data_IF_044798921583
#
_entry.id   IF_044798921583
#
_cell.length_a   1.000
_cell.length_b   1.000
_cell.length_c   1.000
_cell.angle_alpha   90.00
_cell.angle_beta   90.00
_cell.angle_gamma   90.00
#
_symmetry.space_group_name_H-M   'P 1'
#
loop_
_entity.id
_entity.type
_entity.pdbx_description
1 polymer ?
#
# COMPACT_ATOMS: atom_id res chain seq x y z
N UNK A 1 -21.28 1.08 -1.63
CA UNK A 1 -21.06 1.80 -0.56
C UNK A 1 -20.68 3.37 -0.17
N UNK A 2 -20.65 3.77 0.58
CA UNK A 2 -20.85 5.32 0.77
C UNK A 2 -20.21 5.45 2.34
N UNK A 3 -19.58 6.33 2.38
CA UNK A 3 -18.94 6.96 3.66
C UNK A 3 -19.95 7.32 4.81
N UNK A 4 -21.59 7.75 4.51
CA UNK A 4 -22.39 8.01 4.94
C UNK A 4 -23.19 7.11 5.61
N UNK A 5 -23.50 5.62 4.78
CA UNK A 5 -23.52 4.37 5.59
C UNK A 5 -23.10 3.86 6.45
N UNK A 6 -21.61 4.36 6.87
CA UNK A 6 -20.90 3.67 8.01
C UNK A 6 -20.39 4.89 8.98
N UNK A 7 -20.68 5.89 8.50
CA UNK A 7 -20.59 7.06 9.80
C UNK A 7 -20.59 7.10 11.21
N UNK A 8 -21.99 6.49 11.01
CA UNK A 8 -22.60 6.70 12.45
C UNK A 8 -22.49 4.80 12.72
N UNK A 9 -21.80 4.29 12.49
CA UNK A 9 -21.37 2.68 12.89
C UNK A 9 -20.77 3.03 13.86
N UNK A 10 -20.64 1.95 14.83
CA UNK A 10 -20.16 2.00 16.19
C UNK A 10 -18.26 1.94 16.04
N UNK A 11 -17.66 2.29 16.75
CA UNK A 11 -16.28 2.21 16.62
C UNK A 11 -15.50 0.85 16.27
N UNK A 12 -15.79 -0.10 16.59
CA UNK A 12 -15.41 -1.26 15.93
C UNK A 12 -15.23 -1.72 15.02
N UNK A 13 -16.73 -1.72 14.79
CA UNK A 13 -17.61 -2.10 13.37
C UNK A 13 -16.86 -0.74 12.20
N UNK A 14 -16.99 -0.11 12.73
CA UNK A 14 -16.10 1.38 11.72
C UNK A 14 -14.43 0.73 11.21
N UNK A 15 -13.47 0.48 12.43
CA UNK A 15 -12.34 0.13 12.14
C UNK A 15 -12.28 -1.07 11.48
N UNK A 16 -13.20 -2.25 12.00
CA UNK A 16 -13.49 -3.53 10.81
C UNK A 16 -13.53 -3.34 9.69
N UNK A 17 -13.86 -2.46 8.84
CA UNK A 17 -14.60 -1.86 7.91
C UNK A 17 -13.64 -0.68 6.89
N UNK A 18 -13.09 -0.19 7.56
CA UNK A 18 -11.59 0.97 7.17
C UNK A 18 -10.36 0.61 7.49
N UNK A 19 -9.89 -0.66 8.35
CA UNK A 19 -8.96 -1.07 9.00
C UNK A 19 -8.07 0.42 9.69
N UNK A 20 -8.70 1.73 9.81
CA UNK A 20 -8.15 2.53 10.78
C UNK A 20 -9.04 2.97 12.21
N UNK A 21 -8.74 3.85 13.06
CA UNK A 21 -9.71 4.36 13.89
C UNK A 21 -10.66 5.27 13.34
N UNK A 22 -11.98 5.85 13.96
CA UNK A 22 -12.30 7.46 13.43
C UNK A 22 -11.40 8.61 13.53
N UNK A 23 -10.91 8.91 14.52
CA UNK A 23 -9.85 9.73 14.64
C UNK A 23 -8.83 10.25 13.55
N UNK A 24 -8.05 8.68 13.46
CA UNK A 24 -7.14 8.55 12.10
C UNK A 24 -7.86 8.70 10.51
N UNK A 25 -9.37 8.43 10.50
CA UNK A 25 -9.86 8.37 9.43
C UNK A 25 -10.23 10.07 9.16
N UNK A 26 -10.19 10.65 10.44
CA UNK A 26 -10.62 12.18 9.93
C UNK A 26 -9.31 12.87 10.30
N UNK A 27 -8.15 12.60 10.54
CA UNK A 27 -7.32 13.02 10.43
C UNK A 27 -6.67 12.71 8.74
N UNK A 28 -6.71 12.05 8.16
CA UNK A 28 -6.64 11.65 6.88
C UNK A 28 -7.47 12.16 6.08
N UNK A 29 -8.41 12.19 6.70
CA UNK A 29 -10.15 12.81 5.18
C UNK A 29 -9.87 14.88 5.41
N UNK A 30 -8.83 15.17 6.70
CA UNK A 30 -8.93 16.44 6.92
C UNK A 30 -6.93 16.92 5.88
N UNK A 31 -6.48 15.99 6.06
CA UNK A 31 -4.87 15.97 5.29
C UNK A 31 -5.42 16.05 3.49
N UNK A 32 -6.40 15.28 3.32
CA UNK A 32 -7.24 15.38 1.43
C UNK A 32 -7.58 16.35 1.28
N UNK A 33 -8.99 16.97 2.05
CA UNK A 33 -9.28 18.49 2.41
C UNK A 33 -8.04 19.43 1.49
N UNK A 34 -7.07 19.63 2.88
CA UNK A 34 -6.08 20.79 2.52
C UNK A 34 -5.18 20.52 0.73
N UNK A 35 -4.98 19.11 0.64
CA UNK A 35 -3.85 19.37 -0.22
C UNK A 35 -4.29 19.12 -1.70
N UNK A 36 -5.84 17.91 -1.34
CA UNK A 36 -6.26 17.95 -2.97
C UNK A 36 -7.28 19.12 -2.97
N UNK A 37 -6.99 19.57 -4.63
CA UNK A 37 -7.84 20.78 -5.02
C UNK A 37 -8.31 20.37 -6.07
N UNK A 38 -9.44 21.11 -6.01
CA UNK A 38 -10.43 20.44 -7.19
C UNK A 38 -10.47 21.11 -8.10
N UNK A 39 -10.15 20.49 -9.59
CA UNK A 39 -10.00 21.13 -10.82
C UNK A 39 -11.05 20.12 -11.42
N UNK A 40 -11.32 21.09 -12.98
CA UNK A 40 -12.65 20.54 -13.69
C UNK A 40 -14.04 20.38 -13.68
N UNK A 41 -14.28 18.81 -13.95
CA UNK A 41 -15.68 18.49 -13.47
C UNK A 41 -15.55 17.81 -12.10
N UNK A 42 -16.50 18.36 -11.33
CA UNK A 42 -16.52 17.60 -10.18
C UNK A 42 -16.59 15.63 -10.11
N UNK A 43 -15.74 15.50 -9.08
CA UNK A 43 -15.93 14.12 -9.45
C UNK A 43 -17.03 13.65 -8.22
N UNK A 44 -17.11 11.80 -8.97
CA UNK A 44 -18.71 11.53 -8.82
C UNK A 44 -18.62 11.07 -7.15
N UNK A 45 -17.28 10.99 -6.48
CA UNK A 45 -17.02 10.30 -5.05
C UNK A 45 -16.59 11.24 -4.25
N UNK A 46 -17.00 11.30 -3.28
CA UNK A 46 -17.10 12.28 -2.07
C UNK A 46 -15.37 12.31 -1.54
N UNK A 47 -14.86 13.14 -1.34
CA UNK A 47 -13.61 12.92 -0.45
C UNK A 47 -13.48 11.74 0.49
N UNK A 48 -14.14 11.92 1.38
CA UNK A 48 -14.43 10.42 1.99
C UNK A 48 -14.78 9.06 1.49
N UNK A 49 -15.64 9.22 0.15
CA UNK A 49 -15.57 8.71 -0.64
C UNK A 49 -14.42 7.45 -1.04
N UNK A 50 -13.75 8.53 -1.47
CA UNK A 50 -12.33 8.48 -2.42
C UNK A 50 -11.17 7.61 -1.41
N UNK A 51 -11.40 8.34 0.11
CA UNK A 51 -10.26 8.16 1.50
C UNK A 51 -11.00 6.35 1.96
N UNK A 52 -12.08 5.98 1.57
CA UNK A 52 -13.08 4.77 2.32
C UNK A 52 -12.29 3.47 0.94
N UNK A 53 -12.61 4.16 -0.18
CA UNK A 53 -12.50 2.96 -1.05
C UNK A 53 -10.95 2.55 -1.01
N UNK A 54 -10.12 3.84 -0.96
CA UNK A 54 -8.74 3.08 -0.76
C UNK A 54 -8.50 2.64 0.27
N UNK A 55 -8.25 2.65 1.39
CA UNK A 55 -8.40 2.03 2.88
C UNK A 55 -9.13 0.96 2.55
N UNK A 56 -10.34 0.44 2.02
CA UNK A 56 -10.67 -0.85 1.65
C UNK A 56 -10.20 -1.60 0.94
N UNK A 57 -9.08 -0.83 -0.33
CA UNK A 57 -8.52 -1.75 -1.19
C UNK A 57 -7.23 -2.06 -0.52
N UNK A 58 -6.51 -1.37 0.09
CA UNK A 58 -5.46 -1.82 0.93
C UNK A 58 -5.59 -3.11 1.70
N UNK A 59 -7.02 -2.53 2.65
CA UNK A 59 -7.06 -3.93 3.57
C UNK A 59 -7.51 -5.37 2.86
N UNK A 60 -8.73 -4.97 2.36
CA UNK A 60 -9.69 -6.03 1.99
C UNK A 60 -8.27 -7.28 0.91
N UNK A 61 -7.39 -6.57 0.02
CA UNK A 61 -6.47 -7.42 -1.30
C UNK A 61 -7.31 -7.43 -2.41
N UNK A 62 -8.67 -6.94 -2.23
CA UNK A 62 -9.83 -6.79 -3.63
C UNK A 62 -9.31 -6.36 -4.69
N UNK A 63 -9.59 -6.60 -5.96
CA UNK A 63 -8.86 -6.42 -6.99
C UNK A 63 -9.72 -4.68 -7.28
N UNK A 64 -8.84 -4.04 -8.19
CA UNK A 64 -9.48 -2.78 -8.18
C UNK A 64 -10.89 -2.32 -8.66
N UNK A 65 -11.24 -3.73 -10.01
CA UNK A 65 -12.68 -3.93 -10.66
C UNK A 65 -13.70 -4.39 -9.42
N UNK A 66 -13.21 -4.96 -8.30
CA UNK A 66 -14.46 -5.60 -7.65
C UNK A 66 -14.46 -4.43 -6.61
N UNK A 67 -13.63 -3.53 -6.56
CA UNK A 67 -13.81 -2.23 -5.62
C UNK A 67 -14.86 -1.29 -6.55
N UNK A 68 -14.38 -0.99 -7.76
CA UNK A 68 -14.69 -0.10 -8.29
C UNK A 68 -16.60 -0.56 -8.55
N UNK A 69 -16.98 -1.93 -8.80
CA UNK A 69 -17.92 -2.14 -8.65
C UNK A 69 -18.83 -1.92 -7.76
N UNK A 70 -18.42 -2.10 -6.15
CA UNK A 70 -18.42 -1.61 -5.45
C UNK A 70 -19.30 -0.19 -5.08
N UNK A 71 -18.29 0.27 -5.31
CA UNK A 71 -18.77 2.44 -5.57
C UNK A 71 -19.50 2.73 -6.66
N UNK A 72 -19.53 2.03 -7.76
CA UNK A 72 -20.56 2.35 -9.32
C UNK A 72 -19.29 3.18 -10.12
N UNK A 73 -18.04 2.55 -10.19
CA UNK A 73 -17.24 3.65 -10.96
C UNK A 73 -16.35 2.71 -11.82
N UNK A 74 -15.95 3.00 -12.79
CA UNK A 74 -14.89 2.48 -13.44
C UNK A 74 -13.57 2.11 -12.78
N UNK A 75 -13.46 0.81 -13.56
CA UNK A 75 -11.62 0.51 -12.92
C UNK A 75 -10.49 1.26 -13.00
N UNK A 76 -10.62 2.06 -13.74
CA UNK A 76 -10.00 3.04 -14.19
C UNK A 76 -10.10 4.39 -13.35
N UNK A 77 -11.22 4.63 -13.21
CA UNK A 77 -11.46 5.96 -11.56
C UNK A 77 -11.30 5.23 -10.67
N UNK A 78 -11.42 3.87 -9.99
CA UNK A 78 -10.77 3.47 -8.57
C UNK A 78 -9.41 3.44 -9.25
N UNK A 79 -8.66 2.82 -9.68
CA UNK A 79 -6.99 2.96 -10.07
C UNK A 79 -6.41 4.39 -9.71
N UNK A 80 -6.96 5.46 -10.34
CA UNK A 80 -6.69 7.01 -10.66
C UNK A 80 -6.92 7.87 -8.97
N UNK A 81 -8.14 7.32 -8.47
CA UNK A 81 -8.05 7.49 -7.07
C UNK A 81 -7.36 7.20 -5.55
N UNK A 82 -7.30 5.71 -6.08
CA UNK A 82 -6.29 4.93 -5.24
C UNK A 82 -4.90 5.52 -5.32
N UNK A 83 -4.05 5.83 -6.34
CA UNK A 83 -2.94 6.96 -6.27
C UNK A 83 -3.05 8.04 -6.15
N UNK A 84 -3.83 8.94 -6.78
CA UNK A 84 -4.37 10.26 -5.90
C UNK A 84 -4.22 10.17 -4.28
N UNK A 85 -5.07 9.38 -3.70
CA UNK A 85 -5.21 9.48 -2.51
C UNK A 85 -4.07 8.98 -1.71
N UNK A 86 -2.98 8.35 -2.22
CA UNK A 86 -1.64 7.63 -1.81
C UNK A 86 -1.09 9.00 -1.64
N UNK A 87 -0.58 9.34 -2.96
CA UNK A 87 0.06 10.38 -3.39
C UNK A 87 -0.09 11.85 -2.38
N UNK A 88 -1.03 11.97 -2.09
CA UNK A 88 -1.72 13.36 -1.15
C UNK A 88 -1.18 13.04 0.03
N UNK A 89 -1.55 11.44 0.87
CA UNK A 89 -1.48 11.25 2.40
C UNK A 89 0.12 11.38 1.98
N UNK A 90 0.95 10.56 1.58
CA UNK A 90 2.19 10.64 1.67
C UNK A 90 2.69 12.10 0.96
N UNK A 91 2.32 12.70 0.96
CA UNK A 91 3.24 14.58 0.43
C UNK A 91 2.84 14.87 1.89
N UNK A 92 1.54 14.84 2.45
CA UNK A 92 1.47 15.40 3.64
C UNK A 92 3.17 15.25 4.62
N UNK A 93 3.61 14.37 4.53
CA UNK A 93 4.52 13.85 5.71
C UNK A 93 3.66 12.87 7.01
N UNK A 94 2.68 13.23 7.39
CA UNK A 94 2.00 12.48 8.25
C UNK A 94 2.14 11.59 8.19
N UNK A 95 1.54 10.37 7.12
CA UNK A 95 1.80 9.30 7.11
C UNK A 95 2.61 8.33 6.54
N UNK A 96 3.93 8.65 7.08
CA UNK A 96 5.15 7.99 6.48
C UNK A 96 5.61 7.16 7.47
N UNK A 97 5.96 6.10 7.29
CA UNK A 97 6.74 5.25 8.44
C UNK A 97 8.09 5.60 8.69
N UNK A 98 8.32 5.39 9.79
CA UNK A 98 9.80 5.52 10.46
C UNK A 98 11.03 5.43 10.03
N UNK A 99 12.11 5.89 9.15
CA UNK A 99 12.93 5.74 8.32
C UNK A 99 13.57 4.27 9.38
N UNK A 100 14.65 4.12 8.61
CA UNK A 100 15.93 2.97 9.72
C UNK A 100 16.87 4.01 10.64
N UNK A 101 16.59 5.11 10.29
CA UNK A 101 17.06 6.26 11.66
C UNK A 101 16.62 6.10 12.47
N UNK A 102 14.58 5.81 12.52
CA UNK A 102 13.98 6.02 13.95
C UNK A 102 14.58 4.31 14.69
N UNK A 103 15.13 3.52 13.99
CA UNK A 103 15.31 2.08 14.95
C UNK A 103 16.64 2.60 15.52
N UNK A 104 17.38 3.17 15.13
CA UNK A 104 19.53 3.79 16.35
C UNK A 104 18.41 4.16 17.77
N UNK A 105 19.05 3.88 18.80
CA UNK A 105 18.72 4.17 20.07
C UNK A 105 18.77 5.81 19.78
N UNK A 106 18.20 6.40 19.87
CA UNK A 106 17.98 7.88 20.73
C UNK A 106 16.78 8.17 21.03
N UNK A 107 16.24 8.42 22.17
CA UNK A 107 14.92 8.51 23.13
C UNK A 107 13.56 8.05 22.63
N UNK A 108 13.38 7.12 21.63
CA UNK A 108 12.26 6.44 21.13
C UNK A 108 12.06 5.19 21.86
N UNK A 109 11.37 4.86 23.07
CA UNK A 109 11.15 3.51 23.60
C UNK A 109 10.05 2.85 22.29
N UNK A 110 10.75 1.47 21.69
CA UNK A 110 10.15 1.07 20.73
C UNK A 110 9.65 0.03 21.44
N UNK A 111 8.17 -0.27 21.82
CA UNK A 111 7.85 -1.39 22.43
C UNK A 111 7.43 -2.73 22.13
N UNK A 112 7.30 -2.81 20.62
CA UNK A 112 6.98 -3.95 19.98
C UNK A 112 8.03 -3.63 18.27
N UNK A 113 8.47 -4.56 18.20
CA UNK A 113 9.10 -4.89 16.64
C UNK A 113 8.40 -5.95 16.24
N UNK A 114 7.54 -5.61 15.40
CA UNK A 114 6.89 -6.79 14.24
C UNK A 114 7.77 -6.93 13.26
N UNK A 115 8.63 -8.82 13.02
CA UNK A 115 9.20 -9.22 11.85
C UNK A 115 8.45 -9.91 11.28
N UNK A 116 7.99 -9.55 10.23
CA UNK A 116 7.74 -10.66 9.26
C UNK A 116 8.96 -11.41 8.56
N UNK A 117 9.18 -12.87 8.41
CA UNK A 117 10.03 -13.45 8.03
C UNK A 117 9.42 -14.65 6.94
N UNK A 118 9.41 -14.27 5.78
CA UNK A 118 9.25 -15.38 4.92
C UNK A 118 9.98 -16.39 4.62
N UNK A 119 10.30 -17.88 4.57
CA UNK A 119 11.07 -18.46 3.99
C UNK A 119 10.52 -18.80 2.87
N UNK A 120 11.67 -18.16 2.03
CA UNK A 120 11.76 -19.20 0.54
C UNK A 120 12.51 -20.77 0.66
N UNK A 121 11.94 -21.98 0.55
CA UNK A 121 12.74 -23.25 -0.02
C UNK A 121 13.52 -23.00 -1.20
N UNK A 122 14.66 -22.92 -1.00
CA UNK A 122 16.15 -22.71 -2.14
C UNK A 122 16.70 -23.94 -1.81
N UNK A 123 16.17 -24.60 -3.27
CA UNK A 123 16.58 -25.67 -4.05
C UNK A 123 17.64 -26.03 -3.80
N UNK A 124 18.63 -26.76 -3.22
CA UNK A 124 20.38 -26.90 -3.23
C UNK A 124 20.51 -27.30 -4.63
N UNK A 125 21.34 -27.31 -5.62
CA UNK A 125 21.78 -27.88 -6.23
C UNK A 125 22.33 -29.33 -5.98
N UNK A 126 22.10 -30.23 -6.24
CA UNK A 126 22.20 -31.72 -6.13
C UNK A 126 24.20 -31.97 -6.40
N UNK A 127 25.07 -32.59 -6.26
CA UNK A 127 25.90 -32.72 -6.02
C UNK A 127 26.62 -33.26 -7.17
N UNK A 128 25.68 -33.83 -8.08
CA UNK A 128 26.17 -34.03 -9.85
C UNK A 128 25.41 -33.42 -10.71
N UNK A 129 24.87 -31.60 -10.71
CA UNK A 129 24.95 -31.07 -11.57
C UNK A 129 26.49 -29.67 -11.36
N UNK A 130 27.75 -30.20 -10.90
CA UNK A 130 28.71 -30.00 -10.84
C UNK A 130 29.02 -29.20 -12.37
N UNK A 131 28.78 -29.86 -13.05
CA UNK A 131 28.94 -30.06 -14.90
C UNK A 131 28.42 -28.90 -15.59
N UNK A 132 27.42 -28.75 -15.05
CA UNK A 132 26.77 -27.03 -15.51
C UNK A 132 27.40 -25.66 -15.40
N UNK A 133 27.65 -25.54 -13.39
CA UNK A 133 28.99 -24.45 -13.61
C UNK A 133 30.15 -24.45 -14.48
N UNK A 134 30.64 -25.17 -14.40
CA UNK A 134 31.95 -25.54 -15.32
C UNK A 134 31.87 -24.90 -16.66
N UNK A 135 30.49 -25.44 -17.77
CA UNK A 135 30.25 -24.77 -18.98
C UNK A 135 30.51 -23.50 -19.36
N UNK A 136 29.93 -22.62 -17.90
CA UNK A 136 30.15 -21.20 -18.09
C UNK A 136 31.50 -20.29 -18.41
N UNK A 137 32.37 -21.47 -17.63
CA UNK A 137 33.65 -20.86 -17.58
C UNK A 137 34.86 -20.96 -18.71
N UNK A 138 34.41 -21.70 -20.09
CA UNK A 138 35.22 -22.11 -20.70
C UNK A 138 35.30 -21.34 -21.97
N UNK A 139 34.26 -20.44 -21.96
CA UNK A 139 33.44 -19.92 -23.23
C UNK A 139 34.54 -18.44 -23.66
N UNK A 140 35.61 -18.25 -22.97
CA UNK A 140 36.34 -17.05 -23.53
C UNK A 140 38.15 -17.41 -23.69
N UNK A 141 38.51 -17.85 -24.53
CA UNK A 141 40.04 -17.50 -24.66
C UNK A 141 40.11 -18.12 -25.80
N UNK A 142 39.71 -17.72 -26.99
CA UNK A 142 40.51 -17.81 -28.39
C UNK A 142 41.16 -16.18 -28.93
N UNK A 143 42.63 -16.21 -28.38
CA UNK A 143 43.25 -15.02 -29.09
C UNK A 143 43.66 -16.15 -30.46
N UNK A 144 43.29 -15.03 -30.91
CA UNK A 144 44.41 -14.91 -32.63
C UNK A 144 45.50 -13.94 -32.89
N UNK A 145 47.00 -14.99 -32.90
CA UNK A 145 47.91 -14.38 -33.50
C UNK A 145 47.89 -14.01 -34.64
#
# INVERSE_FOLDING_TARGET
MRYEQIKERKPGDFKRLTGVRRETFDMMLATLQSTLRDFGRPCTLSRADQLLLTLMYWREYRTQFHIAQAYGVSEATACRTIAKVESALMSSGQFCLPGKKALHPSDTVIEVVLVDATEQPIERPQKNNVGNTAARRSGTRTRRK
#
